data_IF_793219956044
#
_entry.id   IF_793219956044
#
_cell.length_a   1.000
_cell.length_b   1.000
_cell.length_c   1.000
_cell.angle_alpha   90.00
_cell.angle_beta   90.00
_cell.angle_gamma   90.00
#
_symmetry.space_group_name_H-M   'P 1'
#
loop_
_entity.id
_entity.type
_entity.pdbx_description
1 polymer ?
#
# COMPACT_ATOMS: atom_id res chain seq x y z
N UNK A 1 -18.82 26.11 3.05
CA UNK A 1 -17.66 27.00 2.59
C UNK A 1 -18.03 28.58 2.16
N UNK A 2 -17.64 29.30 2.96
CA UNK A 2 -17.67 30.53 2.05
C UNK A 2 -16.97 30.70 1.22
N UNK A 3 -17.77 31.35 -0.24
CA UNK A 3 -16.58 31.32 -1.39
C UNK A 3 -15.13 32.55 -1.44
N UNK A 4 -14.41 32.34 -1.79
CA UNK A 4 -12.90 32.94 -1.77
C UNK A 4 -13.30 34.47 -1.83
N UNK A 5 -14.31 34.94 -2.65
CA UNK A 5 -14.80 36.49 -2.65
C UNK A 5 -15.46 36.81 -0.75
N UNK A 6 -16.30 36.28 -0.24
CA UNK A 6 -17.17 36.58 0.56
C UNK A 6 -15.75 35.92 2.36
N UNK A 7 -15.10 35.61 2.08
CA UNK A 7 -13.86 35.39 3.36
C UNK A 7 -13.20 36.95 3.81
N UNK A 8 -13.18 37.94 3.01
CA UNK A 8 -12.61 39.09 3.75
C UNK A 8 -13.80 39.31 4.27
N UNK A 9 -15.20 39.71 3.98
CA UNK A 9 -16.13 40.00 4.62
C UNK A 9 -16.40 39.59 6.13
N UNK A 10 -16.47 37.98 5.60
CA UNK A 10 -16.54 36.98 7.41
C UNK A 10 -15.03 37.01 8.13
N UNK A 11 -13.77 37.63 7.65
CA UNK A 11 -12.51 37.62 8.11
C UNK A 11 -12.67 39.34 9.38
N UNK A 12 -13.30 39.83 8.22
CA UNK A 12 -13.48 41.75 8.54
C UNK A 12 -14.19 41.74 10.16
N UNK A 13 -15.37 41.01 9.99
CA UNK A 13 -15.74 41.19 11.30
C UNK A 13 -15.24 40.73 12.61
N UNK A 14 -14.41 40.37 12.57
CA UNK A 14 -13.50 39.74 13.71
C UNK A 14 -11.63 40.24 14.08
N UNK A 15 -11.82 40.68 12.56
CA UNK A 15 -10.62 41.13 11.72
C UNK A 15 -10.60 42.28 11.21
N UNK A 16 -10.81 43.45 12.41
CA UNK A 16 -10.69 44.66 11.63
C UNK A 16 -9.48 45.05 10.70
N UNK A 17 -10.04 45.41 9.41
CA UNK A 17 -8.49 45.67 8.39
C UNK A 17 -8.38 44.91 7.80
N UNK A 18 -8.96 43.32 7.63
CA UNK A 18 -8.85 42.19 7.17
C UNK A 18 -9.12 42.51 5.29
N UNK A 19 -8.24 42.30 5.04
CA UNK A 19 -8.01 42.20 3.44
C UNK A 19 -7.94 40.94 2.14
N UNK A 20 -7.73 40.92 1.13
CA UNK A 20 -7.59 39.68 0.14
C UNK A 20 -6.19 38.93 0.48
N UNK A 21 -5.13 39.50 0.97
CA UNK A 21 -3.81 39.49 1.36
C UNK A 21 -3.80 38.45 2.70
N UNK A 22 -4.63 39.06 3.77
CA UNK A 22 -4.95 38.54 4.87
C UNK A 22 -5.66 37.25 4.89
N UNK A 23 -6.94 37.21 3.80
CA UNK A 23 -7.63 35.83 3.44
C UNK A 23 -7.26 35.18 2.36
N UNK A 24 -6.19 35.07 1.81
CA UNK A 24 -5.36 34.72 1.26
C UNK A 24 -3.54 33.80 1.91
N UNK A 25 -4.08 34.08 3.02
CA UNK A 25 -2.60 33.49 3.97
C UNK A 25 -2.89 32.29 4.34
N UNK A 26 -2.29 31.68 3.83
CA UNK A 26 -1.87 29.76 4.22
C UNK A 26 -1.25 29.44 5.34
N UNK A 27 -2.19 29.13 6.05
CA UNK A 27 -1.37 29.06 7.57
C UNK A 27 -1.23 27.66 7.68
N UNK A 28 -0.77 27.23 6.68
CA UNK A 28 -0.56 25.98 6.81
C UNK A 28 0.49 25.44 5.68
N UNK A 29 1.41 24.87 5.27
CA UNK A 29 2.20 24.09 4.37
C UNK A 29 0.87 23.76 3.08
N UNK A 30 1.38 23.74 2.10
CA UNK A 30 0.78 22.91 1.02
C UNK A 30 1.71 22.50 0.07
N UNK A 31 1.20 21.45 -0.82
CA UNK A 31 1.99 20.65 -1.58
C UNK A 31 1.59 20.82 -3.25
N UNK A 32 0.87 22.46 -3.37
CA UNK A 32 1.01 23.00 -4.35
C UNK A 32 2.16 23.73 -4.80
N UNK A 33 2.92 24.70 -3.90
CA UNK A 33 3.83 25.81 -4.24
C UNK A 33 4.96 24.77 -3.92
N UNK A 34 6.19 24.92 -4.86
CA UNK A 34 7.21 23.72 -4.99
C UNK A 34 8.46 25.07 -5.06
N UNK A 35 7.97 26.43 -4.67
CA UNK A 35 8.89 27.50 -4.22
C UNK A 35 9.31 27.68 -2.76
N UNK A 36 7.90 27.56 -2.32
CA UNK A 36 7.83 27.98 -1.03
C UNK A 36 7.66 26.55 0.14
N UNK A 37 7.63 25.11 -0.81
CA UNK A 37 7.41 24.21 -0.21
C UNK A 37 7.79 22.85 -0.57
N UNK A 38 9.42 22.77 -1.30
CA UNK A 38 9.54 22.21 -2.40
C UNK A 38 9.93 20.48 -1.67
N UNK A 39 10.38 20.78 -1.01
CA UNK A 39 10.41 18.91 0.05
C UNK A 39 8.78 18.11 0.02
N UNK A 40 7.94 18.77 0.74
CA UNK A 40 6.47 18.57 0.55
C UNK A 40 6.29 18.69 -1.01
N UNK A 41 5.93 19.46 -1.99
CA UNK A 41 5.45 19.22 -3.16
C UNK A 41 5.84 17.68 -3.83
N UNK A 42 7.74 17.49 -3.71
CA UNK A 42 8.35 16.57 -4.45
C UNK A 42 7.92 15.60 -3.49
N UNK A 43 7.91 14.99 -2.55
CA UNK A 43 7.52 14.24 -1.26
C UNK A 43 6.08 13.86 -1.51
N UNK A 44 5.00 14.59 -1.86
CA UNK A 44 3.75 14.45 -2.39
C UNK A 44 3.82 13.64 -3.97
N UNK A 45 4.04 14.31 -4.86
CA UNK A 45 4.45 13.86 -6.53
C UNK A 45 4.89 12.59 -6.32
N UNK A 46 6.55 12.32 -5.73
CA UNK A 46 6.71 11.07 -5.61
C UNK A 46 5.90 9.49 -4.75
N UNK A 47 5.22 9.94 -4.01
CA UNK A 47 3.97 8.95 -3.34
C UNK A 47 2.97 9.38 -4.37
N UNK A 48 2.64 10.12 -4.60
CA UNK A 48 1.12 9.76 -5.60
C UNK A 48 1.94 9.05 -7.05
N UNK A 49 2.73 9.08 -7.52
CA UNK A 49 3.22 8.96 -8.34
C UNK A 49 3.41 7.32 -8.30
N UNK A 50 4.08 6.61 -7.32
CA UNK A 50 4.85 5.63 -6.71
C UNK A 50 3.22 4.59 -6.55
N UNK A 51 2.15 5.57 -5.80
CA UNK A 51 0.61 4.96 -5.28
C UNK A 51 0.11 4.41 -6.86
N UNK A 52 0.11 5.41 -7.75
CA UNK A 52 -0.78 5.05 -8.97
C UNK A 52 0.08 4.16 -9.73
N UNK A 53 1.48 4.59 -10.33
CA UNK A 53 1.96 3.38 -10.57
C UNK A 53 1.83 1.95 -10.20
N UNK A 54 2.38 1.80 -8.87
CA UNK A 54 1.81 -0.20 -8.34
C UNK A 54 0.81 -0.19 -8.39
N UNK A 55 -0.10 0.40 -8.58
CA UNK A 55 -1.53 -0.20 -8.69
C UNK A 55 -1.86 -0.30 -10.37
N UNK A 56 -1.82 0.67 -10.92
CA UNK A 56 -2.19 0.69 -12.57
C UNK A 56 -0.96 -0.63 -12.95
N UNK A 57 0.32 -1.16 -12.68
CA UNK A 57 1.20 -1.99 -12.74
C UNK A 57 0.55 -3.00 -12.38
N UNK A 58 -0.04 -3.60 -10.81
CA UNK A 58 -0.46 -4.49 -10.60
C UNK A 58 -2.03 -5.14 -11.05
N UNK A 59 -2.65 -4.11 -11.23
CA UNK A 59 -4.01 -4.38 -12.32
C UNK A 59 -3.62 -4.59 -13.81
N UNK A 60 -2.88 -4.17 -14.62
CA UNK A 60 -2.64 -4.20 -15.63
C UNK A 60 -1.63 -5.56 -15.73
N UNK A 61 -0.93 -6.43 -14.85
CA UNK A 61 0.15 -7.16 -14.82
C UNK A 61 -1.71 -8.48 -14.58
N UNK A 62 -2.10 -8.38 -13.18
CA UNK A 62 -3.52 -9.03 -12.97
C UNK A 62 -4.27 -9.04 -14.45
N UNK A 63 -4.71 -8.31 -15.06
CA UNK A 63 -5.63 -8.55 -16.21
C UNK A 63 -4.69 -9.51 -17.57
N UNK A 64 -3.27 -9.24 -17.58
CA UNK A 64 -2.62 -10.09 -18.48
C UNK A 64 -2.60 -11.51 -18.22
N UNK A 65 -2.44 -11.57 -16.34
CA UNK A 65 -2.44 -12.73 -16.40
C UNK A 65 -3.38 -13.80 -16.38
N UNK A 66 -4.83 -12.91 -16.28
CA UNK A 66 -5.78 -13.84 -16.91
C UNK A 66 -6.39 -13.71 -17.87
N UNK A 67 -6.47 -12.90 -18.57
CA UNK A 67 -6.46 -13.20 -20.45
C UNK A 67 -5.58 -14.03 -20.58
N UNK A 68 -4.50 -14.54 -20.42
CA UNK A 68 -3.71 -15.45 -20.92
C UNK A 68 -4.20 -16.65 -20.09
N UNK A 69 -4.54 -17.27 -18.84
CA UNK A 69 -5.24 -18.17 -18.55
C UNK A 69 -6.34 -18.51 -19.17
N UNK A 70 -7.12 -17.49 -19.42
CA UNK A 70 -8.28 -17.66 -20.49
C UNK A 70 -8.16 -18.12 -21.72
N UNK A 71 -7.33 -17.92 -22.37
CA UNK A 71 -6.93 -18.29 -24.15
C UNK A 71 -6.18 -19.21 -23.57
N UNK A 72 -5.48 -19.83 -22.74
CA UNK A 72 -4.42 -20.93 -22.64
C UNK A 72 -5.62 -22.01 -21.20
N UNK A 73 -6.65 -22.42 -21.99
CA UNK A 73 -7.43 -23.53 -21.15
C UNK A 73 -6.32 -24.26 -20.61
N UNK A 74 -5.65 -25.44 -21.17
CA UNK A 74 -4.78 -26.62 -21.03
C UNK A 74 -3.65 -25.74 -19.54
N UNK A 75 -3.29 -25.01 -19.75
CA UNK A 75 -2.74 -24.57 -18.72
C UNK A 75 -3.02 -24.57 -17.49
N UNK A 76 -4.74 -23.65 -17.82
CA UNK A 76 -5.65 -23.72 -16.78
C UNK A 76 -5.99 -25.31 -15.62
N UNK A 77 -6.07 -26.16 -17.02
CA UNK A 77 -6.66 -27.78 -16.12
C UNK A 77 -5.03 -28.03 -15.54
N UNK A 78 -3.97 -28.03 -16.15
CA UNK A 78 -2.57 -28.16 -15.56
C UNK A 78 -1.74 -27.36 -14.18
N UNK A 79 -2.75 -26.47 -14.11
CA UNK A 79 -2.86 -25.43 -12.80
C UNK A 79 -3.34 -25.94 -11.90
N UNK A 80 -4.76 -26.42 -12.05
CA UNK A 80 -5.60 -26.84 -11.04
C UNK A 80 -5.14 -27.92 -10.45
N UNK A 81 -4.90 -29.00 -11.52
CA UNK A 81 -4.13 -30.36 -11.20
C UNK A 81 -2.84 -30.35 -10.60
N UNK A 82 -1.87 -29.31 -10.46
CA UNK A 82 -0.74 -28.66 -9.83
C UNK A 82 -1.35 -28.55 -8.32
N UNK A 83 -2.08 -27.63 -7.99
CA UNK A 83 -3.07 -27.08 -7.27
C UNK A 83 -3.17 -28.23 -6.10
N UNK A 84 -3.69 -29.73 -6.91
CA UNK A 84 -4.09 -31.01 -5.40
C UNK A 84 -3.07 -31.01 -4.95
N UNK A 85 -3.48 -31.21 -3.80
CA UNK A 85 -2.14 -31.41 -2.57
C UNK A 85 -2.36 -33.00 -2.74
N UNK A 86 -2.66 -33.83 -3.18
CA UNK A 86 -2.42 -35.56 -3.40
C UNK A 86 -0.99 -35.70 -4.18
N UNK A 87 -0.54 -34.33 -5.33
CA UNK A 87 0.55 -34.53 -6.02
C UNK A 87 1.95 -33.65 -5.49
N UNK A 88 2.07 -33.32 -4.54
CA UNK A 88 3.20 -32.44 -3.72
C UNK A 88 3.01 -32.60 -2.64
N UNK A 89 4.46 -32.58 -1.96
CA UNK A 89 4.63 -31.73 -0.48
C UNK A 89 3.87 -30.74 -0.56
N UNK A 90 3.06 -29.91 0.68
CA UNK A 90 2.60 -28.82 0.70
C UNK A 90 3.47 -28.25 1.58
N UNK A 91 4.53 -27.24 1.36
CA UNK A 91 5.55 -26.53 2.61
C UNK A 91 4.95 -25.35 3.11
N UNK A 92 4.80 -25.51 4.06
CA UNK A 92 4.27 -23.87 5.23
C UNK A 92 5.28 -23.23 4.81
N UNK A 93 4.35 -22.21 4.24
CA UNK A 93 5.17 -20.83 3.76
C UNK A 93 5.92 -19.93 5.13
N UNK A 94 4.71 -19.65 5.38
CA UNK A 94 4.06 -18.58 6.26
C UNK A 94 4.53 -19.08 8.14
N UNK A 95 4.73 -19.30 9.13
CA UNK A 95 4.00 -19.44 10.58
C UNK A 95 3.24 -18.98 10.55
N UNK A 96 2.57 -19.32 11.69
CA UNK A 96 1.17 -18.58 12.55
C UNK A 96 1.21 -17.27 12.74
N UNK A 97 2.63 -17.30 13.82
CA UNK A 97 3.00 -15.81 13.90
C UNK A 97 2.88 -14.61 12.58
N UNK A 98 3.80 -14.99 11.35
CA UNK A 98 3.76 -13.92 10.32
C UNK A 98 2.50 -14.02 9.53
N UNK A 99 1.61 -14.75 9.59
CA UNK A 99 0.03 -14.78 9.64
C UNK A 99 -0.48 -13.78 10.51
N UNK A 100 -0.26 -13.77 11.67
CA UNK A 100 -1.35 -12.92 12.28
C UNK A 100 -0.73 -11.46 12.34
N UNK A 101 0.96 -11.78 12.35
CA UNK A 101 1.42 -9.75 11.90
C UNK A 101 0.76 -9.05 10.50
N UNK A 102 0.46 -10.41 9.37
CA UNK A 102 0.19 -9.93 8.20
C UNK A 102 -1.49 -9.54 7.96
N UNK A 103 -2.45 -10.19 8.63
CA UNK A 103 -3.21 -10.01 9.12
C UNK A 103 -3.88 -8.41 9.35
N UNK A 104 -2.83 -8.51 11.07
CA UNK A 104 -2.67 -7.11 12.20
C UNK A 104 -2.27 -6.10 11.17
N UNK A 105 -1.47 -6.52 10.14
CA UNK A 105 -1.05 -5.15 8.95
C UNK A 105 -2.54 -4.51 8.30
N UNK A 106 -2.94 -5.51 7.61
CA UNK A 106 -3.71 -5.46 6.63
C UNK A 106 -5.29 -5.24 7.14
N UNK A 107 -5.64 -5.24 8.55
CA UNK A 107 -6.43 -4.52 9.15
C UNK A 107 -6.27 -3.19 9.29
N UNK A 108 -5.08 -2.74 10.58
CA UNK A 108 -4.95 -1.61 10.57
C UNK A 108 -4.53 -0.69 9.40
N UNK A 109 -3.85 -1.08 8.08
CA UNK A 109 -4.35 -0.54 6.85
C UNK A 109 -5.41 0.18 6.45
N UNK A 110 -6.15 -0.70 6.02
CA UNK A 110 -7.57 -0.47 6.22
C UNK A 110 -8.20 0.63 6.99
N UNK A 111 -7.97 0.19 8.11
CA UNK A 111 -8.92 1.45 8.93
C UNK A 111 -7.88 2.76 8.78
N UNK A 112 -6.37 2.93 8.98
CA UNK A 112 -6.28 4.37 8.59
C UNK A 112 -6.51 4.74 6.88
N UNK A 113 -6.71 3.90 6.43
CA UNK A 113 -7.12 4.67 4.49
C UNK A 113 -8.58 5.01 5.09
N UNK A 114 -9.50 4.02 5.51
CA UNK A 114 -10.88 4.36 5.88
C UNK A 114 -10.69 5.91 6.41
N UNK A 115 -10.04 6.00 7.68
CA UNK A 115 -10.38 6.83 8.56
C UNK A 115 -9.74 8.38 7.91
N UNK A 116 -8.72 7.90 7.30
CA UNK A 116 -7.65 8.81 6.90
C UNK A 116 -8.35 9.93 5.90
N UNK A 117 -9.51 8.77 4.44
CA UNK A 117 -9.98 9.62 3.82
C UNK A 117 -10.93 10.04 4.42
N UNK A 118 -12.09 9.68 5.22
CA UNK A 118 -12.87 10.88 5.96
C UNK A 118 -12.69 11.73 6.59
N UNK A 119 -11.52 11.74 7.30
CA UNK A 119 -10.64 13.01 7.63
C UNK A 119 -10.19 14.17 6.65
N UNK A 120 -9.72 13.59 5.83
CA UNK A 120 -9.32 14.51 4.72
C UNK A 120 -10.31 15.32 4.04
N UNK A 121 -11.42 14.36 3.85
CA UNK A 121 -12.34 14.69 2.82
C UNK A 121 -13.56 15.11 3.73
N UNK A 122 -13.16 15.56 5.09
CA UNK A 122 -14.16 15.99 5.91
C UNK A 122 -15.81 17.02 5.75
N UNK A 123 -15.17 17.87 4.36
CA UNK A 123 -16.15 18.53 4.46
C UNK A 123 -17.25 17.98 3.12
N UNK A 124 -17.03 16.59 2.58
CA UNK A 124 -17.57 16.34 1.42
C UNK A 124 -18.70 15.54 2.65
N UNK A 125 -20.13 15.22 1.59
CA UNK A 125 -20.93 14.41 2.37
C UNK A 125 -20.91 12.76 2.44
N UNK A 126 -19.88 12.49 1.81
CA UNK A 126 -19.94 10.54 1.53
C UNK A 126 -19.32 10.26 3.27
N UNK A 127 -18.19 11.19 3.03
CA UNK A 127 -17.12 11.31 4.88
C UNK A 127 -18.27 11.73 5.81
N UNK A 128 -19.18 12.30 5.73
CA UNK A 128 -19.60 12.90 6.68
C UNK A 128 -20.62 11.92 7.21
N UNK A 129 -20.88 11.73 6.33
CA UNK A 129 -22.38 10.54 6.39
C UNK A 129 -20.97 8.72 7.00
N UNK A 130 -19.85 8.54 6.68
CA UNK A 130 -19.30 7.70 7.13
C UNK A 130 -18.57 7.70 8.91
N UNK A 131 -18.24 9.18 8.41
CA UNK A 131 -18.01 9.94 10.21
C UNK A 131 -19.29 9.38 11.11
N UNK A 132 -20.23 9.96 10.52
CA UNK A 132 -21.48 9.84 11.67
C UNK A 132 -22.01 8.61 12.03
N UNK A 133 -21.98 7.67 11.25
CA UNK A 133 -21.66 5.55 11.21
C UNK A 133 -20.65 5.44 11.94
N UNK A 134 -19.62 5.95 12.20
CA UNK A 134 -18.39 5.68 13.05
C UNK A 134 -18.55 6.60 14.61
N UNK A 135 -19.56 7.49 14.83
CA UNK A 135 -19.52 8.04 15.84
C UNK A 135 -18.75 9.32 16.58
N UNK A 136 -18.89 10.22 14.76
CA UNK A 136 -18.12 11.07 14.23
C UNK A 136 -16.27 11.79 14.31
N UNK A 137 -16.26 12.69 13.93
CA UNK A 137 -15.06 13.09 13.80
C UNK A 137 -13.40 12.75 14.73
N UNK A 138 -14.43 12.89 16.15
CA UNK A 138 -13.48 12.66 16.71
C UNK A 138 -13.21 11.27 17.01
N UNK A 139 -14.00 10.65 17.09
CA UNK A 139 -14.04 8.86 17.50
C UNK A 139 -13.19 8.51 15.81
N UNK A 140 -13.93 9.16 14.74
CA UNK A 140 -12.97 8.45 13.79
C UNK A 140 -11.09 9.06 13.80
N UNK A 141 -10.86 10.59 14.34
CA UNK A 141 -9.42 10.52 15.15
C UNK A 141 -9.01 9.81 15.71
N UNK A 142 -9.89 9.10 16.67
CA UNK A 142 -9.36 7.97 17.68
C UNK A 142 -9.17 6.68 17.06
N UNK A 143 -10.29 6.21 16.07
CA UNK A 143 -9.59 5.10 15.62
C UNK A 143 -8.25 5.36 14.23
N UNK A 144 -8.14 6.31 13.86
CA UNK A 144 -6.96 6.53 13.32
C UNK A 144 -5.88 6.27 13.65
N UNK A 145 -5.81 7.04 15.31
CA UNK A 145 -4.24 6.96 16.18
C UNK A 145 -4.22 4.92 16.09
N UNK A 146 -5.41 4.90 16.59
CA UNK A 146 -4.93 3.69 17.16
C UNK A 146 -4.73 2.43 16.04
N UNK A 147 -4.94 2.87 14.98
CA UNK A 147 -4.78 2.09 13.35
C UNK A 147 -2.91 2.62 13.44
N UNK A 148 -3.11 3.48 13.75
CA UNK A 148 -1.52 4.04 12.90
C UNK A 148 -0.41 3.19 14.46
N UNK A 149 -1.21 3.24 15.65
CA UNK A 149 -0.11 3.09 16.54
C UNK A 149 0.05 0.75 16.82
N UNK A 150 -1.12 1.01 16.43
CA UNK A 150 -0.97 -0.91 15.36
C UNK A 150 -0.58 -1.13 14.36
N UNK A 151 -0.10 -0.44 13.56
CA UNK A 151 0.59 -0.35 12.49
C UNK A 151 2.38 -0.24 12.72
N UNK A 152 2.19 0.38 13.43
CA UNK A 152 4.08 0.46 14.15
C UNK A 152 4.03 -0.08 15.04
N UNK A 153 3.23 -1.11 15.94
CA UNK A 153 3.49 -2.17 16.81
C UNK A 153 3.64 -3.43 16.12
N UNK A 154 2.64 -3.51 15.09
CA UNK A 154 3.33 -4.48 13.83
C UNK A 154 4.73 -4.38 12.94
N UNK A 155 5.57 -3.44 12.54
CA UNK A 155 6.47 -2.98 12.29
C UNK A 155 7.62 -3.21 13.32
N UNK A 156 7.56 -2.84 14.53
CA UNK A 156 8.51 -3.42 15.17
C UNK A 156 8.72 -5.06 15.62
N UNK A 157 7.43 -5.34 15.52
CA UNK A 157 7.56 -6.83 15.65
C UNK A 157 7.94 -7.43 14.43
N UNK A 158 7.71 -7.16 13.74
CA UNK A 158 8.36 -7.58 12.25
C UNK A 158 9.83 -7.35 12.12
N UNK A 159 10.28 -6.19 12.61
CA UNK A 159 11.64 -6.55 12.72
C UNK A 159 12.50 -6.98 13.94
N UNK A 160 11.92 -6.77 15.36
CA UNK A 160 12.13 -8.26 15.93
C UNK A 160 12.04 -9.86 15.60
N UNK A 161 11.07 -10.11 14.55
CA UNK A 161 11.13 -11.37 14.36
C UNK A 161 12.38 -11.67 13.32
N UNK A 162 13.08 -10.87 12.22
CA UNK A 162 14.03 -10.48 11.33
C UNK A 162 15.17 -11.09 12.29
N UNK A 163 15.39 -10.08 13.26
CA UNK A 163 16.75 -10.42 14.38
C UNK A 163 16.76 -11.48 14.53
N UNK A 164 15.20 -12.21 15.25
CA UNK A 164 15.66 -13.43 16.23
C UNK A 164 15.46 -14.57 15.06
N UNK A 165 15.00 -14.30 14.14
CA UNK A 165 15.45 -15.63 13.04
C UNK A 165 17.07 -15.71 12.75
N UNK A 166 17.70 -14.39 12.77
CA UNK A 166 18.85 -14.46 11.84
C UNK A 166 19.97 -14.52 13.42
N UNK A 167 19.21 -14.48 14.92
CA UNK A 167 20.38 -15.11 15.70
C UNK A 167 19.79 -16.57 16.34
N UNK A 168 18.46 -16.99 16.03
CA UNK A 168 18.15 -18.07 16.71
C UNK A 168 19.00 -18.94 15.48
N UNK A 169 18.74 -18.88 14.02
CA UNK A 169 18.68 -20.18 12.78
C UNK A 169 21.03 -19.68 12.59
N UNK A 170 21.39 -18.98 13.10
CA UNK A 170 22.64 -18.64 12.86
C UNK A 170 23.03 -18.01 11.64
N UNK A 171 22.45 -17.65 10.78
CA UNK A 171 22.38 -16.81 9.42
C UNK A 171 23.42 -15.77 9.58
N UNK A 172 23.77 -15.60 8.36
CA UNK A 172 24.25 -14.44 7.93
C UNK A 172 23.55 -13.21 7.80
N UNK A 173 23.37 -12.35 7.69
CA UNK A 173 22.99 -11.26 6.67
C UNK A 173 22.78 -11.29 5.06
N UNK A 174 23.74 -11.79 4.94
CA UNK A 174 23.65 -11.97 3.35
C UNK A 174 22.99 -13.40 2.83
N UNK A 175 22.88 -14.19 3.88
CA UNK A 175 21.37 -15.71 3.89
C UNK A 175 20.48 -15.03 4.20
N UNK A 176 19.85 -14.35 4.94
CA UNK A 176 18.62 -14.01 5.01
C UNK A 176 18.26 -12.62 4.08
N UNK A 177 19.31 -12.03 3.07
CA UNK A 177 18.78 -11.06 2.01
C UNK A 177 19.01 -11.65 0.86
N UNK A 178 19.90 -12.41 0.39
CA UNK A 178 19.88 -13.54 -0.80
C UNK A 178 20.30 -14.72 -0.70
N UNK A 179 19.43 -15.21 0.40
CA UNK A 179 19.22 -16.95 0.38
C UNK A 179 18.47 -17.43 -0.02
N UNK A 180 18.09 -18.06 -0.48
CA UNK A 180 16.73 -19.05 -1.29
C UNK A 180 15.47 -19.02 -0.73
N UNK A 181 15.34 -18.41 0.40
CA UNK A 181 14.16 -18.43 1.20
C UNK A 181 13.91 -16.77 1.83
N UNK A 182 14.58 -16.06 0.88
CA UNK A 182 14.14 -14.27 0.86
C UNK A 182 12.89 -14.27 0.27
N UNK A 183 12.06 -13.17 0.19
CA UNK A 183 11.41 -12.17 0.01
C UNK A 183 11.55 -11.15 -0.61
N UNK A 184 13.18 -10.96 -0.73
CA UNK A 184 13.52 -9.64 -0.90
C UNK A 184 13.59 -10.02 -2.44
N UNK A 185 13.45 -8.90 -3.48
CA UNK A 185 13.96 -8.45 -4.84
C UNK A 185 15.05 -8.87 -5.52
N UNK A 186 15.41 -10.40 -6.04
CA UNK A 186 16.43 -10.51 -6.62
C UNK A 186 17.16 -10.59 -8.48
N UNK A 187 17.60 -10.72 -8.39
CA UNK A 187 17.85 -11.00 -9.93
C UNK A 187 17.59 -12.06 -10.71
N UNK A 188 16.92 -13.27 -9.93
CA UNK A 188 15.81 -14.07 -10.35
C UNK A 188 14.75 -13.71 -10.10
N UNK A 189 14.21 -12.58 -9.79
CA UNK A 189 12.47 -12.25 -9.76
C UNK A 189 13.00 -11.28 -11.22
N UNK A 190 13.55 -10.63 -11.12
CA UNK A 190 13.56 -9.63 -12.51
C UNK A 190 13.80 -10.75 -13.84
N UNK A 191 14.10 -12.19 -14.00
CA UNK A 191 14.22 -13.00 -14.78
C UNK A 191 13.04 -13.10 -15.03
N UNK A 192 12.22 -14.13 -13.59
CA UNK A 192 10.84 -14.61 -13.70
C UNK A 192 9.72 -13.39 -14.40
N UNK A 193 10.36 -12.13 -13.87
CA UNK A 193 9.23 -10.83 -14.58
C UNK A 193 9.50 -11.13 -16.20
N UNK A 194 10.68 -10.76 -16.62
CA UNK A 194 10.58 -10.74 -17.89
C UNK A 194 10.15 -12.47 -18.79
N UNK A 195 10.28 -13.35 -18.06
CA UNK A 195 9.83 -14.46 -18.74
C UNK A 195 8.16 -14.78 -18.50
N UNK A 196 7.74 -13.97 -17.35
CA UNK A 196 6.18 -13.61 -17.32
C UNK A 196 5.56 -12.67 -18.35
N UNK A 197 6.21 -11.84 -18.97
CA UNK A 197 6.03 -10.51 -19.84
C UNK A 197 5.74 -11.82 -20.78
N UNK A 198 6.92 -12.26 -21.08
CA UNK A 198 7.01 -12.93 -22.69
C UNK A 198 5.26 -13.92 -22.37
N UNK A 199 5.90 -14.82 -21.90
CA UNK A 199 4.29 -15.80 -21.38
C UNK A 199 3.06 -15.13 -21.66
N UNK A 200 2.76 -13.76 -21.38
CA UNK A 200 1.49 -13.25 -21.58
C UNK A 200 1.89 -12.52 -22.97
N UNK A 201 2.02 -12.49 -23.76
CA UNK A 201 2.27 -12.07 -25.30
C UNK A 201 2.52 -13.67 -25.77
N UNK A 202 2.60 -14.79 -25.74
CA UNK A 202 2.90 -15.85 -26.23
C UNK A 202 3.67 -15.88 -26.62
N UNK A 203 5.08 -15.65 -26.63
CA UNK A 203 6.36 -15.73 -26.97
C UNK A 203 7.63 -16.69 -26.48
N UNK A 204 6.41 -17.38 -25.26
CA UNK A 204 7.48 -18.11 -24.39
C UNK A 204 6.83 -19.46 -23.48
N UNK A 205 7.32 -20.22 -23.28
CA UNK A 205 6.52 -21.03 -21.76
C UNK A 205 5.83 -20.28 -20.69
N UNK A 206 5.28 -20.73 -19.79
CA UNK A 206 5.30 -20.21 -19.01
C UNK A 206 6.14 -20.35 -17.77
N UNK A 207 6.79 -19.38 -16.55
CA UNK A 207 7.95 -19.64 -15.97
C UNK A 207 7.39 -19.87 -15.06
N UNK A 208 8.87 -21.24 -14.64
CA UNK A 208 8.91 -22.01 -13.10
C UNK A 208 9.00 -21.12 -12.00
N UNK A 209 8.71 -20.74 -11.29
CA UNK A 209 8.66 -19.97 -10.03
C UNK A 209 9.04 -21.18 -8.94
N UNK A 210 9.82 -20.58 -8.29
CA UNK A 210 10.39 -21.38 -6.87
C UNK A 210 9.51 -21.18 -5.76
N UNK A 211 10.12 -21.53 -4.84
CA UNK A 211 9.16 -21.07 -3.09
C UNK A 211 8.59 -19.87 -3.47
N UNK A 212 9.10 -18.79 -4.05
CA UNK A 212 8.38 -17.35 -3.62
C UNK A 212 7.99 -16.98 -5.40
N UNK A 213 7.08 -16.30 -5.65
CA UNK A 213 7.27 -15.08 -7.14
C UNK A 213 7.34 -14.41 -6.99
N UNK A 214 7.99 -13.42 -8.06
CA UNK A 214 8.61 -12.26 -8.08
C UNK A 214 7.48 -11.32 -7.64
N UNK A 215 6.36 -11.36 -7.07
CA UNK A 215 4.95 -10.44 -6.74
C UNK A 215 4.98 -10.54 -5.25
N UNK A 216 5.59 -11.75 -4.80
CA UNK A 216 5.05 -11.77 -3.33
C UNK A 216 5.57 -11.36 -2.51
#
# INVERSE_FOLDING_TARGET
MLGRNNVVETCGECHEGSHRRFAGYLTHATHHDPDRYPWLFWSFWFMTILLVGTLTFALLHTFAWLVRLYLSRDEWKAHKELANPDHKPLFRRFTRFNRHLHFSMLISFFVLSLTGMVLKFSYMGWAQWIARLLGGFDVTGVLHRLGAVTLFAVFILHLWYVFDMKSSKKMTWKEVLTGPTTILFTTRDLKEFVQSIKWFFGIGPRPHYGRYTYWE
#
